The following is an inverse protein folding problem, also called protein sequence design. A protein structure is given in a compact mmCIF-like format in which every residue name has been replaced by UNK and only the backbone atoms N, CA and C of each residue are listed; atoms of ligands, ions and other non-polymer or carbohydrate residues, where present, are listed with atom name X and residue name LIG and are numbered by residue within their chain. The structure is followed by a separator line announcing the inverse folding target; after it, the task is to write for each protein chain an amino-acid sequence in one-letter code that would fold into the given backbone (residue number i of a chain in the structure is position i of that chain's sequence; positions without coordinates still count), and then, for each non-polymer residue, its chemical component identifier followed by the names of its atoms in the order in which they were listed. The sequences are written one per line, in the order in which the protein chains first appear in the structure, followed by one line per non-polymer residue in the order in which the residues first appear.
data_IF_416775228661
#
_entry.id   IF_416775228661
#
_cell.length_a   1.000
_cell.length_b   1.000
_cell.length_c   1.000
_cell.angle_alpha   90.00
_cell.angle_beta   90.00
_cell.angle_gamma   90.00
#
_symmetry.space_group_name_H-M   'P 1'
#
loop_
_entity.id
_entity.type
_entity.pdbx_description
1 polymer ?
#
# COMPACT_ATOMS: atom_id res chain seq x y z
N UNK A 1 17.68 8.23 -5.60
CA UNK A 1 17.91 7.30 -4.47
C UNK A 1 18.60 7.52 -3.33
N UNK A 2 18.58 7.91 -2.01
CA UNK A 2 19.60 8.98 -1.59
C UNK A 2 19.77 7.62 -0.80
N UNK A 3 21.20 7.21 -1.22
CA UNK A 3 22.06 6.80 -0.34
C UNK A 3 22.46 7.67 1.06
N UNK A 4 21.47 7.93 2.32
CA UNK A 4 22.03 8.18 2.88
C UNK A 4 22.77 7.26 4.43
N UNK A 5 24.00 6.95 4.09
CA UNK A 5 24.97 6.67 5.30
C UNK A 5 24.05 6.09 6.34
N UNK A 6 23.68 4.87 6.42
CA UNK A 6 22.80 4.43 7.09
C UNK A 6 23.49 4.54 8.69
N UNK A 7 22.92 5.71 9.51
CA UNK A 7 23.00 5.80 10.92
C UNK A 7 23.20 4.51 11.34
N UNK A 8 23.47 3.67 12.44
CA UNK A 8 22.93 2.51 12.85
C UNK A 8 22.22 2.11 13.47
N UNK A 9 21.05 1.38 12.81
CA UNK A 9 19.85 1.52 13.04
C UNK A 9 19.29 0.89 14.81
N UNK A 10 18.53 1.53 15.21
CA UNK A 10 18.26 1.55 16.69
C UNK A 10 17.74 0.22 16.68
N UNK A 11 19.00 -0.92 17.58
CA UNK A 11 18.72 -2.35 18.17
C UNK A 11 17.59 -2.64 18.76
N UNK A 12 16.96 -1.39 19.31
CA UNK A 12 15.84 -1.39 20.57
C UNK A 12 14.41 -0.79 20.14
N UNK A 13 14.07 -1.36 19.08
CA UNK A 13 12.50 -0.61 18.77
C UNK A 13 11.76 -2.01 19.08
N UNK A 14 10.40 -1.35 20.07
CA UNK A 14 9.36 -2.60 20.54
C UNK A 14 9.17 -3.10 19.44
N UNK A 15 9.46 -3.43 18.46
CA UNK A 15 9.11 -4.54 17.24
C UNK A 15 9.75 -5.71 16.82
N UNK A 16 11.14 -5.18 17.39
CA UNK A 16 12.15 -5.99 17.15
C UNK A 16 12.58 -5.63 15.38
N UNK A 17 13.43 -6.34 15.03
CA UNK A 17 14.62 -6.15 13.87
C UNK A 17 13.77 -5.51 12.82
N UNK A 18 14.20 -4.51 12.23
CA UNK A 18 13.86 -4.17 10.82
C UNK A 18 13.89 -5.25 9.95
N UNK A 19 12.74 -5.46 8.76
CA UNK A 19 12.91 -6.70 8.20
C UNK A 19 12.41 -5.91 6.80
N UNK A 20 12.43 -4.33 7.14
CA UNK A 20 11.62 -3.92 5.51
C UNK A 20 12.52 -3.89 4.42
N UNK A 21 12.68 -3.82 3.63
CA UNK A 21 13.50 -3.44 2.43
C UNK A 21 13.97 -2.35 2.14
N UNK A 22 12.82 -1.18 2.54
CA UNK A 22 13.53 0.29 2.14
C UNK A 22 12.64 1.29 3.48
N UNK A 23 13.89 2.05 3.55
CA UNK A 23 13.95 2.78 5.07
C UNK A 23 13.42 4.11 4.60
N UNK A 24 13.02 4.99 4.95
CA UNK A 24 13.22 6.72 4.67
C UNK A 24 13.72 7.07 5.57
N UNK A 25 13.84 8.61 5.60
CA UNK A 25 14.82 9.38 6.33
C UNK A 25 14.67 9.66 7.70
N UNK A 26 13.25 9.22 8.08
CA UNK A 26 12.94 9.75 9.66
C UNK A 26 13.56 8.96 10.35
N UNK A 27 14.17 9.97 11.38
CA UNK A 27 14.80 8.84 12.51
C UNK A 27 14.01 8.05 13.25
N UNK A 28 14.20 6.29 13.44
CA UNK A 28 13.97 5.40 14.00
C UNK A 28 13.86 5.45 15.79
N UNK A 29 12.44 5.54 16.00
CA UNK A 29 12.42 5.37 17.25
C UNK A 29 12.88 6.74 18.21
N UNK A 30 12.85 7.57 17.42
CA UNK A 30 13.42 8.94 18.20
C UNK A 30 12.57 9.56 19.51
N UNK A 31 11.45 9.16 19.32
CA UNK A 31 10.68 9.63 20.29
C UNK A 31 9.44 8.77 20.79
N UNK A 32 9.73 7.70 20.64
CA UNK A 32 8.84 6.54 20.92
C UNK A 32 9.25 4.79 21.00
N UNK A 33 9.94 4.04 21.49
CA UNK A 33 10.31 2.81 20.85
C UNK A 33 9.13 1.62 20.34
N UNK A 34 7.75 2.81 20.85
CA UNK A 34 6.79 1.62 20.00
C UNK A 34 5.46 2.16 18.52
N UNK A 35 6.34 3.22 17.69
CA UNK A 35 6.60 4.10 16.47
C UNK A 35 7.89 4.26 15.94
N UNK A 36 8.19 3.51 14.95
CA UNK A 36 9.60 3.64 14.52
C UNK A 36 9.50 4.98 13.91
N UNK A 37 8.58 5.66 12.95
CA UNK A 37 8.49 6.74 12.16
C UNK A 37 6.99 7.64 12.85
N UNK A 38 6.79 8.19 13.90
CA UNK A 38 6.38 9.16 14.01
C UNK A 38 5.50 9.82 13.57
N UNK A 39 5.94 10.39 12.54
CA UNK A 39 5.47 12.09 11.59
C UNK A 39 5.05 10.85 10.58
N UNK A 40 5.78 10.10 9.92
CA UNK A 40 5.50 9.03 8.83
C UNK A 40 4.08 8.57 9.39
N UNK A 41 4.12 8.00 10.28
CA UNK A 41 3.13 7.13 10.91
C UNK A 41 1.46 7.86 10.98
N UNK A 42 1.82 9.06 12.16
CA UNK A 42 0.33 9.92 11.88
C UNK A 42 -0.30 10.68 10.80
N UNK A 43 0.88 11.21 9.85
CA UNK A 43 0.32 11.67 8.56
C UNK A 43 -0.93 10.63 7.88
N UNK A 44 -0.52 9.23 7.91
CA UNK A 44 -1.71 8.59 7.49
C UNK A 44 -3.00 8.86 8.08
N UNK A 45 -2.86 8.81 9.38
CA UNK A 45 -4.46 8.94 9.90
C UNK A 45 -5.52 9.93 9.44
N UNK A 46 -4.44 10.74 8.31
CA UNK A 46 -5.15 11.94 7.42
C UNK A 46 -5.90 11.29 6.65
N UNK A 47 -5.01 10.31 5.56
CA UNK A 47 -5.49 9.32 4.60
C UNK A 47 -6.54 8.66 4.97
N UNK A 48 -6.78 8.08 6.15
CA UNK A 48 -7.48 7.02 6.54
C UNK A 48 -9.03 7.90 6.87
N UNK A 49 -9.09 9.11 7.68
CA UNK A 49 -10.12 10.04 7.91
C UNK A 49 -10.99 10.47 7.01
N UNK A 50 -10.23 11.07 5.58
CA UNK A 50 -10.09 11.42 4.21
C UNK A 50 -11.27 10.36 3.32
N UNK A 51 -10.89 8.91 3.22
CA UNK A 51 -10.95 7.73 2.81
C UNK A 51 -12.13 7.57 3.74
N UNK A 52 -12.85 7.20 4.84
CA UNK A 52 -13.79 7.02 5.75
C UNK A 52 -15.20 7.93 5.37
N UNK A 53 -14.67 9.76 5.67
CA UNK A 53 -15.02 10.19 4.96
C UNK A 53 -16.04 9.95 3.46
N UNK A 54 -14.71 9.88 2.44
CA UNK A 54 -15.55 9.55 1.54
C UNK A 54 -16.26 8.54 0.87
N UNK A 55 -16.43 7.55 1.61
CA UNK A 55 -16.88 6.09 1.76
C UNK A 55 -17.94 6.15 2.37
N UNK A 56 -18.40 6.93 3.67
CA UNK A 56 -19.42 7.56 3.94
C UNK A 56 -20.66 8.11 2.53
N UNK A 57 -20.04 9.22 2.08
CA UNK A 57 -20.52 10.21 0.67
C UNK A 57 -20.94 9.31 0.23
N UNK A 58 -20.35 8.32 -0.45
CA UNK A 58 -20.67 7.39 -1.42
C UNK A 58 -21.88 6.38 -1.17
N UNK A 59 -22.09 5.97 0.10
CA UNK A 59 -23.38 5.58 0.75
C UNK A 59 -24.27 6.28 0.86
N UNK A 60 -24.07 7.69 1.56
CA UNK A 60 -25.33 8.76 1.53
C UNK A 60 -25.63 9.19 0.51
N UNK A 61 -24.86 8.91 -0.91
CA UNK A 61 -25.61 9.69 -2.04
C UNK A 61 -26.08 8.36 -3.25
N UNK A 62 -26.09 6.89 -2.74
CA UNK A 62 -25.86 5.91 -4.10
C UNK A 62 -25.35 5.90 -4.91
N UNK A 63 -24.08 6.42 -4.62
CA UNK A 63 -22.92 6.44 -5.76
C UNK A 63 -22.94 4.83 -5.97
N UNK A 64 -22.31 4.63 -7.23
CA UNK A 64 -22.43 3.23 -7.76
C UNK A 64 -20.88 2.39 -6.84
N UNK A 65 -21.36 1.47 -6.69
CA UNK A 65 -20.29 0.10 -5.69
C UNK A 65 -19.11 0.52 -5.73
N UNK A 66 -18.59 0.64 -7.23
CA UNK A 66 -16.72 0.99 -7.18
C UNK A 66 -16.50 2.43 -6.96
N UNK A 67 -17.41 3.34 -6.67
CA UNK A 67 -16.79 4.79 -6.22
C UNK A 67 -16.32 4.08 -4.46
N UNK A 68 -16.96 3.43 -3.56
CA UNK A 68 -17.05 2.84 -2.70
C UNK A 68 -16.16 1.72 -2.24
N UNK A 69 -15.51 1.27 -3.41
CA UNK A 69 -14.14 0.28 -3.09
C UNK A 69 -13.06 0.95 -3.40
N UNK A 70 -13.15 2.20 -4.10
CA UNK A 70 -12.09 2.56 -4.24
C UNK A 70 -11.37 3.49 -2.76
N UNK A 71 -12.85 4.17 -2.22
CA UNK A 71 -12.65 5.00 -0.65
C UNK A 71 -12.15 3.77 -0.07
N UNK A 72 -12.59 2.12 0.11
CA UNK A 72 -12.01 1.57 1.15
C UNK A 72 -10.78 1.20 0.95
N UNK A 73 -10.41 1.06 -0.42
CA UNK A 73 -8.79 1.04 -0.88
C UNK A 73 -8.08 1.70 -0.59
N UNK A 74 -8.45 3.27 -0.78
CA UNK A 74 -7.50 3.88 0.26
C UNK A 74 -7.46 4.03 1.40
N UNK A 75 -8.92 3.67 2.34
CA UNK A 75 -8.30 3.63 3.96
C UNK A 75 -7.20 2.50 4.02
N UNK A 76 -7.61 1.18 3.58
CA UNK A 76 -6.52 0.27 3.22
C UNK A 76 -4.98 0.62 2.82
N UNK A 77 -4.88 1.33 2.15
CA UNK A 77 -3.37 2.10 2.19
C UNK A 77 -3.42 3.29 3.42
N UNK A 78 -4.01 3.77 3.77
CA UNK A 78 -4.06 4.12 5.17
C UNK A 78 -3.18 3.41 6.22
N UNK A 79 -3.95 2.48 6.53
CA UNK A 79 -3.86 1.66 7.60
C UNK A 79 -2.80 0.64 6.95
N UNK A 80 -2.54 0.32 6.00
CA UNK A 80 -0.63 -0.35 5.59
C UNK A 80 0.63 0.37 5.97
N UNK A 81 0.19 1.54 5.14
CA UNK A 81 1.17 2.77 6.04
C UNK A 81 1.54 3.16 6.93
N UNK A 82 0.42 2.99 7.89
CA UNK A 82 0.05 3.27 9.12
C UNK A 82 1.16 2.24 9.91
N UNK A 83 0.62 1.05 9.43
CA UNK A 83 1.18 -0.50 10.05
C UNK A 83 2.59 -0.34 9.39
N UNK A 84 2.84 0.11 8.92
CA UNK A 84 4.35 -0.51 7.97
C UNK A 84 5.31 0.79 8.48
N UNK A 85 5.04 2.59 8.76
CA UNK A 85 5.74 3.13 9.60
C UNK A 85 6.12 2.84 10.91
N UNK A 86 5.23 2.41 11.48
CA UNK A 86 4.78 2.12 13.01
C UNK A 86 6.34 0.99 13.06
N UNK A 87 5.67 0.10 12.15
CA UNK A 87 6.67 -1.41 12.57
C UNK A 87 7.79 -1.56 11.65
N UNK A 88 7.94 -1.24 10.59
CA UNK A 88 9.24 -1.37 9.46
C UNK A 88 9.55 -2.92 9.08
N UNK A 89 8.47 -3.20 9.30
CA UNK A 89 8.10 -4.82 8.67
C UNK A 89 8.00 -5.39 7.50
N UNK A 90 8.37 -6.45 7.20
CA UNK A 90 8.09 -6.69 5.45
C UNK A 90 6.80 -6.72 5.08
N UNK A 91 6.13 -7.93 5.92
CA UNK A 91 4.46 -7.78 5.82
C UNK A 91 4.12 -6.53 5.62
N UNK A 92 4.35 -5.31 6.66
CA UNK A 92 3.41 -4.49 6.69
C UNK A 92 4.22 -3.56 5.20
N UNK A 93 4.92 -3.86 4.97
CA UNK A 93 5.25 -3.15 3.34
C UNK A 93 4.35 -3.72 2.51
N UNK A 94 4.05 -4.56 2.31
CA UNK A 94 3.32 -5.24 1.16
C UNK A 94 2.12 -5.06 1.36
N UNK A 95 1.65 -4.42 3.19
CA UNK A 95 -0.23 -4.11 3.43
C UNK A 95 0.28 -3.13 2.66
N UNK A 96 1.05 -1.54 2.72
CA UNK A 96 1.35 -0.58 1.81
C UNK A 96 1.42 -0.70 1.01
N UNK A 97 2.44 -1.10 -0.46
CA UNK A 97 2.37 -1.47 -1.19
C UNK A 97 1.39 -2.11 -2.05
N UNK A 98 1.13 -2.72 -2.13
CA UNK A 98 -0.15 -4.02 -2.80
C UNK A 98 -1.26 -2.95 -2.66
N UNK A 99 -1.98 -2.52 -1.54
CA UNK A 99 -3.01 -2.04 -1.62
C UNK A 99 -2.68 -0.63 -2.59
N UNK A 100 -1.83 0.11 -2.86
CA UNK A 100 -1.49 1.40 -3.48
C UNK A 100 -1.75 0.49 -5.23
N UNK A 101 -1.44 -0.43 -5.44
CA UNK A 101 -1.27 -0.55 -7.03
C UNK A 101 -2.79 -1.03 -7.13
N UNK A 102 -3.43 -1.83 -6.18
CA UNK A 102 -4.81 -2.04 -6.06
C UNK A 102 -5.98 -1.35 -6.56
N UNK A 103 -6.13 -0.83 -5.28
CA UNK A 103 -6.90 1.08 -5.68
C UNK A 103 -6.46 1.76 -6.61
N UNK A 104 -5.61 1.91 -7.10
CA UNK A 104 -4.99 2.69 -8.37
C UNK A 104 -5.22 1.78 -9.94
N UNK A 105 -5.96 0.56 -9.61
CA UNK A 105 -6.21 0.00 -11.27
C UNK A 105 -7.32 0.08 -10.56
N UNK A 106 -8.25 0.06 -9.37
CA UNK A 106 -10.06 -0.02 -9.25
C UNK A 106 -10.03 1.39 -9.64
N UNK A 107 -9.36 2.61 -9.24
CA UNK A 107 -9.81 4.07 -9.58
C UNK A 107 -9.45 4.61 -11.07
N UNK A 108 -8.83 3.42 -11.77
CA UNK A 108 -8.38 3.66 -13.66
C UNK A 108 -9.39 3.48 -14.21
N UNK A 109 -10.08 1.66 -13.51
CA UNK A 109 -11.73 1.63 -13.78
C UNK A 109 -12.80 1.86 -13.88
N UNK A 110 -12.81 3.01 -12.52
CA UNK A 110 -13.39 3.84 -12.26
C UNK A 110 -14.06 5.27 -12.83
N UNK A 111 -12.62 5.67 -13.59
CA UNK A 111 -12.75 6.74 -14.24
C UNK A 111 -12.87 6.38 -15.61
N UNK A 112 -12.55 5.40 -16.20
CA UNK A 112 -12.19 4.94 -17.46
C UNK A 112 -13.52 4.46 -18.38
N UNK A 113 -14.33 3.55 -17.08
CA UNK A 113 -15.62 3.23 -17.62
C UNK A 113 -16.91 4.63 -17.81
N UNK A 114 -16.63 5.46 -16.56
CA UNK A 114 -18.15 6.30 -16.78
C UNK A 114 -17.42 7.32 -18.23
N UNK A 115 -16.58 6.95 -19.35
CA UNK A 115 -16.14 7.77 -20.41
C UNK A 115 -17.51 7.03 -21.21
N UNK A 116 -17.47 7.67 -22.33
CA UNK A 116 -18.07 7.52 -23.83
C UNK A 116 -17.76 6.09 -24.30
N UNK A 117 -15.93 5.99 -23.79
CA UNK A 117 -15.14 4.73 -24.79
C UNK A 117 -15.68 3.66 -23.80
N UNK A 118 -15.25 3.99 -22.98
CA UNK A 118 -15.42 2.93 -21.68
C UNK A 118 -16.83 1.78 -22.06
N UNK A 119 -18.19 2.75 -21.60
CA UNK A 119 -19.45 2.38 -22.37
C UNK A 119 -19.48 1.67 -23.08
N UNK A 120 -18.57 1.56 -24.48
CA UNK A 120 -18.42 -0.05 -25.43
C UNK A 120 -18.25 -1.31 -24.86
N UNK A 121 -19.54 -1.98 -25.52
CA UNK A 121 -19.37 -3.66 -25.32
C UNK A 121 -18.05 -4.28 -25.28
N UNK A 122 -16.88 -4.30 -26.20
CA UNK A 122 -15.74 -4.52 -25.96
C UNK A 122 -14.79 -4.28 -24.43
N UNK A 123 -15.40 -3.08 -24.09
CA UNK A 123 -14.19 -1.99 -23.49
C UNK A 123 -14.80 -2.77 -21.84
N UNK A 124 -16.05 -2.72 -22.01
CA UNK A 124 -16.84 -3.53 -20.81
C UNK A 124 -16.31 -4.69 -19.92
N UNK A 125 -15.19 -5.49 -21.20
CA UNK A 125 -14.75 -7.08 -20.43
C UNK A 125 -13.53 -6.58 -20.92
N UNK A 126 -12.06 -5.98 -21.92
CA UNK A 126 -11.40 -5.95 -22.04
C UNK A 126 -10.62 -5.29 -21.16
N UNK A 127 -10.97 -3.83 -20.09
CA UNK A 127 -10.62 -3.05 -19.33
C UNK A 127 -9.85 -3.92 -18.11
N UNK A 128 -11.59 -4.24 -17.33
CA UNK A 128 -11.00 -5.07 -16.55
C UNK A 128 -10.48 -6.16 -16.38
N UNK A 129 -9.99 -6.98 -17.68
CA UNK A 129 -9.11 -7.83 -17.71
C UNK A 129 -8.02 -7.70 -17.89
N UNK A 130 -7.73 -6.58 -18.73
CA UNK A 130 -6.47 -6.00 -18.52
C UNK A 130 -6.20 -5.77 -17.08
N UNK A 131 -6.60 -4.71 -16.19
CA UNK A 131 -6.50 -4.05 -15.07
C UNK A 131 -6.01 -5.05 -14.23
N UNK A 132 -6.74 -6.68 -14.66
CA UNK A 132 -6.95 -7.91 -13.18
C UNK A 132 -5.75 -8.51 -13.73
N UNK A 133 -5.27 -8.41 -14.64
CA UNK A 133 -3.95 -9.43 -15.50
C UNK A 133 -2.44 -8.31 -15.04
N UNK A 134 -2.45 -7.21 -15.18
CA UNK A 134 -1.67 -5.84 -14.52
C UNK A 134 -1.44 -6.22 -13.08
N UNK A 135 -2.46 -6.57 -12.22
CA UNK A 135 -2.39 -6.36 -10.95
C UNK A 135 -1.83 -7.77 -10.47
N UNK A 136 -2.38 -8.72 -10.84
CA UNK A 136 -1.92 -10.07 -10.72
C UNK A 136 -0.35 -10.37 -11.34
N UNK A 137 -0.06 -9.91 -12.93
CA UNK A 137 1.56 -9.48 -12.77
C UNK A 137 2.50 -8.71 -11.62
N UNK A 138 1.87 -7.91 -11.31
CA UNK A 138 2.71 -6.97 -10.68
C UNK A 138 2.94 -7.98 -9.06
N UNK A 139 1.48 -8.70 -8.49
CA UNK A 139 1.68 -9.26 -7.30
C UNK A 139 3.13 -10.22 -7.77
N UNK A 140 2.61 -11.14 -8.50
CA UNK A 140 3.59 -11.93 -8.74
C UNK A 140 4.74 -11.50 -8.79
N UNK A 141 5.47 -10.50 -9.54
CA UNK A 141 6.59 -9.72 -9.24
C UNK A 141 7.04 -9.65 -7.50
N UNK A 142 6.52 -8.86 -6.86
CA UNK A 142 6.30 -8.90 -5.26
C UNK A 142 6.55 -10.31 -4.84
N UNK A 143 5.87 -11.15 -4.98
CA UNK A 143 5.85 -12.26 -4.03
C UNK A 143 7.13 -13.36 -5.01
N UNK A 144 7.41 -13.30 -5.94
CA UNK A 144 8.55 -14.28 -5.92
C UNK A 144 9.62 -13.23 -5.81
N UNK A 145 9.99 -12.12 -5.70
CA UNK A 145 10.92 -11.39 -5.35
C UNK A 145 11.07 -11.75 -3.63
N UNK A 146 10.30 -11.82 -2.45
CA UNK A 146 10.10 -12.80 -1.76
C UNK A 146 10.77 -14.01 -1.39
N UNK A 147 10.67 -14.95 -2.24
CA UNK A 147 10.87 -16.16 -2.63
C UNK A 147 12.06 -16.03 -2.80
N UNK A 148 12.58 -15.54 -3.54
CA UNK A 148 14.31 -15.51 -3.85
C UNK A 148 14.98 -14.96 -2.61
N UNK A 149 14.64 -14.37 -2.11
CA UNK A 149 15.32 -13.30 -1.25
C UNK A 149 14.95 -14.02 0.17
N UNK A 150 14.33 -14.95 0.53
CA UNK A 150 14.11 -15.92 1.58
C UNK A 150 14.76 -16.64 1.30
N UNK A 151 14.85 -17.80 -0.10
CA UNK A 151 16.04 -18.63 -0.71
C UNK A 151 17.37 -18.53 -0.30
N UNK A 152 17.47 -17.36 -1.39
CA UNK A 152 18.89 -16.73 -0.76
C UNK A 152 19.53 -16.46 0.50
N UNK A 153 18.50 -16.61 1.76
CA UNK A 153 18.98 -16.71 3.29
C UNK A 153 19.27 -17.68 3.94
N UNK A 154 17.85 -18.58 3.21
CA UNK A 154 18.17 -20.00 3.73
C UNK A 154 19.73 -20.71 3.35
N UNK A 155 20.48 -20.49 2.17
CA UNK A 155 21.58 -21.03 1.86
C UNK A 155 22.74 -20.47 2.19
N UNK A 156 22.16 -18.94 2.90
CA UNK A 156 23.58 -18.14 3.48
C UNK A 156 24.19 -18.39 4.73
N UNK A 157 23.76 -19.30 5.24
CA UNK A 157 24.38 -19.70 6.73
C UNK A 157 25.27 -21.24 6.29
#
# INVERSE_FOLDING_TARGET
MAFLEQRPLPTHGYWGDITSSLLWCEEKYRWTRYIAEPANTISNLFFLALALYGARSCLAHDLPLRFLLVNLGIALIGIGSLLFHMTLKHEAQLLDELPMIYTSLLLTYAVCETTKRGQKKRFKVLLPATLVLAGAGVTAGYVSGIYVRHGLRAWGE
#
